data_IF_281342505871
#
_entry.id   IF_281342505871
#
_cell.length_a   1.000
_cell.length_b   1.000
_cell.length_c   1.000
_cell.angle_alpha   90.00
_cell.angle_beta   90.00
_cell.angle_gamma   90.00
#
_symmetry.space_group_name_H-M   'P 1'
#
loop_
_entity.id
_entity.type
_entity.pdbx_description
1 polymer ?
#
# COMPACT_ATOMS: atom_id res chain seq x y z
N UNK A 1 -2.46 11.05 -16.20
CA UNK A 1 -2.71 11.96 -14.60
C UNK A 1 -3.98 10.84 -14.08
N UNK A 2 -3.67 10.20 -13.11
CA UNK A 2 -4.71 8.93 -12.01
C UNK A 2 -5.00 10.49 -11.13
N UNK A 3 -6.48 10.56 -11.03
CA UNK A 3 -7.07 11.00 -9.50
C UNK A 3 -7.90 9.86 -9.21
N UNK A 4 -7.82 10.13 -7.62
CA UNK A 4 -8.93 9.60 -6.80
C UNK A 4 -9.84 10.47 -6.35
N UNK A 5 -10.86 10.63 -6.56
CA UNK A 5 -11.96 11.39 -5.64
C UNK A 5 -12.44 10.49 -4.51
N UNK A 6 -13.29 11.36 -3.52
CA UNK A 6 -13.93 11.00 -2.37
C UNK A 6 -15.38 10.19 -2.83
N UNK A 7 -15.60 9.94 -4.01
CA UNK A 7 -17.12 9.25 -3.85
C UNK A 7 -16.74 8.21 -4.66
N UNK A 8 -15.23 7.78 -4.73
CA UNK A 8 -15.12 6.55 -5.29
C UNK A 8 -14.50 6.32 -6.51
N UNK A 9 -14.91 7.60 -7.56
CA UNK A 9 -13.89 7.22 -8.68
C UNK A 9 -12.85 7.36 -8.96
N UNK A 10 -11.98 6.39 -9.84
CA UNK A 10 -10.60 6.60 -10.26
C UNK A 10 -10.61 7.11 -11.58
N UNK A 11 -10.18 8.41 -11.72
CA UNK A 11 -10.12 8.90 -13.25
C UNK A 11 -8.64 8.97 -14.21
N UNK A 12 -8.98 8.57 -15.15
CA UNK A 12 -7.37 9.17 -16.27
C UNK A 12 -7.84 10.49 -16.90
N UNK A 13 -6.75 10.90 -16.65
CA UNK A 13 -6.73 12.23 -17.51
C UNK A 13 -5.65 12.56 -18.59
N UNK A 14 -5.89 12.91 -19.86
CA UNK A 14 -4.73 13.04 -20.62
C UNK A 14 -3.75 14.50 -19.74
N UNK A 15 -2.40 14.20 -19.81
CA UNK A 15 -2.23 14.80 -19.29
C UNK A 15 -1.88 16.76 -20.54
N UNK A 16 -2.18 16.53 -21.36
CA UNK A 16 -2.03 17.48 -22.46
C UNK A 16 -3.36 18.59 -22.79
N UNK A 17 -4.14 18.31 -22.99
CA UNK A 17 -5.62 18.85 -22.51
C UNK A 17 -6.57 18.41 -21.62
N UNK A 18 -6.49 17.58 -20.50
CA UNK A 18 -7.25 17.57 -19.40
C UNK A 18 -8.35 17.09 -19.72
N UNK A 19 -8.29 16.36 -20.79
CA UNK A 19 -9.62 15.27 -21.49
C UNK A 19 -9.57 13.89 -20.64
N UNK A 20 -11.00 13.30 -19.76
CA UNK A 20 -11.02 12.30 -19.20
C UNK A 20 -10.87 11.31 -20.10
N UNK A 21 -10.02 10.44 -20.59
CA UNK A 21 -9.64 9.38 -21.10
C UNK A 21 -10.15 7.79 -20.45
N UNK A 22 -10.57 7.85 -19.19
CA UNK A 22 -11.85 6.67 -19.17
C UNK A 22 -12.25 6.97 -17.23
N UNK A 23 -12.77 6.82 -16.83
CA UNK A 23 -13.55 6.54 -15.29
C UNK A 23 -14.46 5.45 -14.76
N UNK A 24 -13.65 5.20 -13.95
CA UNK A 24 -13.96 3.98 -13.04
C UNK A 24 -14.96 4.08 -11.46
N UNK A 25 -15.52 3.44 -10.93
CA UNK A 25 -16.00 3.16 -9.65
C UNK A 25 -15.15 2.24 -8.93
N UNK A 26 -14.94 2.90 -8.12
CA UNK A 26 -14.17 1.61 -6.96
C UNK A 26 -14.61 1.28 -5.72
N UNK A 27 -15.70 1.84 -5.67
CA UNK A 27 -16.53 1.61 -4.20
C UNK A 27 -16.14 2.83 -3.17
N UNK A 28 -17.46 3.69 -2.55
CA UNK A 28 -17.28 4.48 -1.67
C UNK A 28 -17.23 3.65 -0.39
N UNK A 29 -16.40 3.62 0.74
CA UNK A 29 -16.66 2.93 2.27
C UNK A 29 -16.56 4.50 2.72
N UNK A 30 -18.12 5.22 3.60
CA UNK A 30 -18.20 6.34 4.13
C UNK A 30 -17.89 5.99 5.28
N UNK A 31 -17.10 5.09 5.93
CA UNK A 31 -16.49 4.94 7.08
C UNK A 31 -14.97 4.80 7.42
N UNK A 32 -14.33 5.31 6.28
CA UNK A 32 -12.78 5.15 5.93
C UNK A 32 -11.84 6.44 6.58
N UNK A 33 -11.16 6.64 7.13
CA UNK A 33 -10.28 7.57 7.51
C UNK A 33 -10.00 8.02 5.80
N UNK A 34 -9.32 8.82 5.91
CA UNK A 34 -8.68 9.39 4.47
C UNK A 34 -7.36 9.20 4.18
N UNK A 35 -7.49 8.29 3.14
CA UNK A 35 -6.17 7.45 2.78
C UNK A 35 -5.15 8.07 2.39
N UNK A 36 -4.14 8.60 2.49
CA UNK A 36 -3.32 9.61 1.73
C UNK A 36 -2.18 9.10 0.54
N UNK A 37 -2.68 7.24 0.76
CA UNK A 37 -2.09 6.74 0.31
C UNK A 37 -2.29 6.59 -1.73
N UNK A 38 -1.27 6.96 -2.34
CA UNK A 38 -1.12 6.91 -3.74
C UNK A 38 -1.35 6.25 -4.49
N UNK A 39 -1.49 5.74 -5.84
CA UNK A 39 -1.68 4.92 -6.73
C UNK A 39 -0.39 5.29 -7.25
N UNK A 40 0.26 3.98 -7.62
CA UNK A 40 1.50 3.79 -8.34
C UNK A 40 1.24 2.85 -9.70
N UNK A 41 2.48 2.79 -11.09
CA UNK A 41 2.51 2.48 -11.86
C UNK A 41 3.81 1.59 -11.88
N UNK A 42 3.13 -0.04 -12.46
CA UNK A 42 3.88 -0.98 -12.43
C UNK A 42 3.76 -1.31 -13.68
N UNK A 43 4.61 -1.76 -14.67
CA UNK A 43 4.48 -1.56 -16.31
C UNK A 43 3.68 -0.83 -16.77
N UNK A 44 2.31 -1.68 -17.58
CA UNK A 44 1.35 -0.90 -17.89
C UNK A 44 0.01 -1.31 -16.79
N UNK A 45 0.05 -1.14 -16.10
CA UNK A 45 -1.21 -1.23 -14.70
C UNK A 45 -0.86 -0.30 -13.67
N UNK A 46 -1.64 0.47 -13.23
CA UNK A 46 -2.20 1.11 -12.05
C UNK A 46 -2.47 0.86 -11.08
N UNK A 47 -1.34 0.62 -10.20
CA UNK A 47 -2.17 0.10 -8.66
C UNK A 47 -3.21 0.95 -7.53
N UNK A 48 -3.90 0.61 -7.17
CA UNK A 48 -4.88 1.42 -6.38
C UNK A 48 -5.21 1.19 -5.11
N UNK A 49 -4.52 1.30 -4.48
CA UNK A 49 -5.06 0.66 -2.80
C UNK A 49 -6.43 2.00 -2.44
N UNK A 50 -7.14 1.02 -1.85
CA UNK A 50 -8.33 1.91 -1.43
C UNK A 50 -8.48 1.80 0.64
N UNK A 51 -9.64 2.29 0.94
CA UNK A 51 -10.37 1.95 2.14
C UNK A 51 -10.46 0.29 2.45
N UNK A 52 -10.67 -0.15 3.64
CA UNK A 52 -11.00 -1.51 4.13
C UNK A 52 -9.61 -2.50 3.54
N UNK A 53 -8.32 -1.90 3.17
CA UNK A 53 -7.27 -3.12 2.69
C UNK A 53 -7.71 -3.48 1.42
N UNK A 54 -8.39 -2.92 0.74
CA UNK A 54 -8.61 -3.17 -1.01
C UNK A 54 -7.40 -3.01 -1.20
N UNK A 55 -6.93 -3.59 -2.58
CA UNK A 55 -6.43 -2.90 -3.70
C UNK A 55 -6.73 -3.63 -5.32
N UNK A 56 -7.20 -2.65 -6.18
CA UNK A 56 -6.83 -2.48 -7.34
C UNK A 56 -5.54 -2.65 -8.51
N UNK A 57 -5.71 -3.88 -9.46
CA UNK A 57 -4.67 -3.38 -10.49
C UNK A 57 -5.59 -3.08 -11.42
N UNK A 58 -5.26 -2.37 -12.23
CA UNK A 58 -6.07 -1.56 -13.80
C UNK A 58 -5.48 -1.42 -14.64
N UNK A 59 -5.84 -1.67 -16.05
CA UNK A 59 -5.33 -1.43 -17.18
C UNK A 59 -4.73 -0.19 -17.49
N UNK A 60 -4.00 0.42 -17.60
CA UNK A 60 -3.13 1.91 -17.82
C UNK A 60 -4.87 2.44 -18.82
N UNK A 61 -4.42 1.48 -20.12
CA UNK A 61 -5.08 1.87 -21.31
C UNK A 61 -6.54 2.45 -21.40
N UNK A 62 -6.96 1.05 -20.88
CA UNK A 62 -8.60 1.15 -21.09
C UNK A 62 -9.16 1.24 -19.71
N UNK A 63 -8.52 1.52 -18.32
CA UNK A 63 -9.62 1.35 -16.90
C UNK A 63 -10.28 0.33 -16.27
N UNK A 64 -9.66 -1.08 -17.04
CA UNK A 64 -10.30 -2.48 -16.82
C UNK A 64 -9.47 -2.90 -15.51
N UNK A 65 -10.82 -3.07 -14.78
CA UNK A 65 -9.72 -3.85 -13.76
C UNK A 65 -9.77 -4.79 -13.60
N UNK A 66 -7.99 -5.61 -13.81
CA UNK A 66 -7.86 -6.92 -13.73
C UNK A 66 -7.23 -7.41 -12.73
N UNK A 67 -7.56 -6.79 -11.77
CA UNK A 67 -7.67 -7.58 -10.71
C UNK A 67 -7.72 -7.06 -9.19
N UNK A 68 -8.07 -7.40 -8.49
CA UNK A 68 -8.11 -7.18 -6.91
C UNK A 68 -8.12 -7.76 -5.66
N UNK A 69 -8.00 -7.65 -4.43
CA UNK A 69 -6.45 -8.32 -3.56
C UNK A 69 -7.50 -7.46 -1.91
N UNK A 70 -7.94 -8.14 -1.02
CA UNK A 70 -8.13 -7.57 0.64
C UNK A 70 -6.70 -8.21 1.16
N UNK A 71 -6.08 -7.49 2.00
CA UNK A 71 -4.99 -7.58 2.60
C UNK A 71 -5.77 -7.39 3.90
N UNK A 72 -6.41 -7.27 4.67
CA UNK A 72 -7.26 -6.92 5.90
C UNK A 72 -6.73 -8.41 6.82
N UNK A 73 -6.28 -7.61 7.66
CA UNK A 73 -5.87 -9.11 8.57
C UNK A 73 -6.83 -10.30 9.45
N UNK A 74 -8.18 -9.58 9.86
CA UNK A 74 -9.13 -10.13 10.27
C UNK A 74 -10.33 -10.40 9.02
N UNK A 75 -10.42 -11.32 8.61
CA UNK A 75 -11.85 -11.89 8.13
C UNK A 75 -12.77 -12.37 8.54
N UNK A 76 -12.32 -12.81 10.13
CA UNK A 76 -13.36 -13.42 11.01
C UNK A 76 -14.15 -12.14 12.03
N UNK A 77 -13.59 -10.89 11.76
CA UNK A 77 -14.40 -9.79 12.23
C UNK A 77 -15.48 -9.31 11.78
N UNK A 78 -16.54 -8.42 12.17
CA UNK A 78 -17.90 -8.02 11.55
C UNK A 78 -17.05 -6.76 10.86
N UNK A 79 -17.37 -6.08 9.64
CA UNK A 79 -16.86 -4.92 8.87
C UNK A 79 -16.59 -4.30 9.20
N UNK A 80 -17.47 -3.54 10.37
CA UNK A 80 -17.37 -2.97 11.45
C UNK A 80 -16.01 -2.38 12.14
N UNK A 81 -15.31 -3.52 12.37
CA UNK A 81 -14.02 -3.71 13.53
C UNK A 81 -13.28 -3.82 12.10
N UNK A 82 -13.05 -3.63 11.23
CA UNK A 82 -11.71 -4.55 10.44
C UNK A 82 -11.29 -2.41 9.70
N UNK A 83 -10.52 -2.38 10.83
CA UNK A 83 -9.50 -0.99 9.97
C UNK A 83 -8.49 -1.83 9.46
N UNK A 84 -8.41 -1.95 8.49
CA UNK A 84 -7.96 -2.32 7.42
C UNK A 84 -7.05 -1.26 6.44
N UNK A 85 -7.37 -0.14 6.73
CA UNK A 85 -6.86 0.63 5.59
C UNK A 85 -5.15 0.45 5.17
N UNK A 86 -4.98 0.48 3.76
CA UNK A 86 -3.56 0.57 3.05
C UNK A 86 -3.44 2.21 3.25
N UNK A 87 -2.56 2.44 3.81
CA UNK A 87 -2.17 4.12 4.44
C UNK A 87 -1.01 4.05 3.52
N UNK A 88 0.17 3.31 4.03
CA UNK A 88 1.06 3.14 2.78
C UNK A 88 0.91 3.20 1.35
N UNK A 89 1.71 3.84 0.74
CA UNK A 89 1.90 3.48 -0.42
C UNK A 89 2.11 2.53 -0.98
N UNK A 90 1.41 1.57 -2.10
CA UNK A 90 2.08 0.15 -2.56
C UNK A 90 3.56 0.61 -3.38
N UNK A 91 4.30 -0.66 -3.07
CA UNK A 91 5.55 -0.68 -3.47
C UNK A 91 5.84 -1.55 -4.50
N UNK A 92 6.20 -1.08 -5.67
CA UNK A 92 6.64 -1.72 -6.67
C UNK A 92 8.26 -2.12 -7.50
N UNK A 93 9.00 -3.53 -6.98
CA UNK A 93 10.49 -3.17 -7.25
C UNK A 93 10.64 -4.46 -7.75
N UNK A 94 11.44 -4.76 -9.09
CA UNK A 94 11.80 -5.88 -9.90
C UNK A 94 10.73 -7.12 -9.81
N UNK A 95 9.34 -6.79 -10.67
CA UNK A 95 8.36 -7.47 -10.89
C UNK A 95 7.22 -8.24 -9.32
N UNK A 96 7.72 -7.51 -8.30
CA UNK A 96 7.02 -7.59 -7.39
C UNK A 96 6.12 -6.52 -6.44
N UNK A 97 5.05 -6.61 -6.03
CA UNK A 97 3.93 -5.67 -5.54
C UNK A 97 4.16 -5.70 -4.16
N UNK A 98 4.44 -4.94 -3.26
CA UNK A 98 4.39 -5.02 -2.00
C UNK A 98 3.86 -4.08 -1.16
N UNK A 99 2.64 -4.61 -0.52
CA UNK A 99 1.34 -3.60 0.19
C UNK A 99 1.32 -4.00 1.69
N UNK A 100 1.53 -2.78 2.15
CA UNK A 100 1.53 -2.64 3.40
C UNK A 100 0.33 -1.92 4.54
N UNK A 101 -0.23 -2.66 4.87
CA UNK A 101 -1.42 -3.00 5.96
C UNK A 101 -1.33 -2.36 7.26
N UNK A 102 -2.10 -0.97 7.53
CA UNK A 102 -2.53 -0.82 9.05
C UNK A 102 -2.61 -1.98 9.75
N UNK A 103 -3.74 -2.54 9.53
CA UNK A 103 -4.39 -4.12 10.24
C UNK A 103 -2.93 -4.86 10.31
N UNK A 104 -1.71 -4.63 10.21
CA UNK A 104 -0.95 -5.35 10.67
C UNK A 104 -0.27 -6.23 9.69
N UNK A 105 -0.24 -6.47 8.58
CA UNK A 105 0.07 -7.33 7.41
C UNK A 105 1.10 -6.66 6.49
N UNK A 106 1.97 -7.39 5.94
CA UNK A 106 2.43 -6.99 5.07
C UNK A 106 2.61 -7.61 3.92
N UNK A 107 2.35 -7.83 2.32
CA UNK A 107 2.11 -9.25 1.75
C UNK A 107 2.95 -8.71 0.06
N UNK A 108 3.58 -9.52 -0.49
CA UNK A 108 4.04 -9.57 -2.04
C UNK A 108 3.19 -9.92 -2.72
N UNK A 109 3.15 -10.22 -3.62
CA UNK A 109 2.65 -10.42 -5.13
C UNK A 109 3.42 -10.15 -6.29
N UNK A 110 3.18 -11.00 -7.00
CA UNK A 110 3.84 -10.70 -8.75
C UNK A 110 3.22 -10.49 -9.51
N UNK A 111 3.15 -9.63 -10.20
CA UNK A 111 2.61 -8.45 -10.92
C UNK A 111 1.91 -8.69 -12.43
N UNK A 112 2.45 -9.75 -12.67
CA UNK A 112 2.39 -10.48 -13.74
C UNK A 112 0.98 -11.89 -13.35
N UNK A 113 1.30 -12.29 -12.47
CA UNK A 113 0.64 -13.70 -12.08
C UNK A 113 -0.26 -13.38 -11.28
N UNK A 114 -0.30 -12.12 -10.21
CA UNK A 114 -1.34 -12.10 -8.95
C UNK A 114 -1.01 -12.91 -8.54
N UNK A 115 -0.07 -13.99 -8.40
CA UNK A 115 -0.23 -14.76 -7.69
C UNK A 115 0.61 -14.14 -5.91
N UNK A 116 -0.05 -14.14 -4.81
CA UNK A 116 0.87 -14.21 -3.36
C UNK A 116 2.08 -14.74 -3.30
N UNK A 117 3.38 -14.05 -3.53
CA UNK A 117 4.49 -14.65 -3.03
C UNK A 117 4.15 -14.83 -1.46
N UNK A 118 4.43 -13.69 -0.88
CA UNK A 118 4.53 -14.29 1.13
C UNK A 118 3.45 -12.94 0.97
N UNK A 119 3.33 -13.53 2.79
CA UNK A 119 3.02 -12.28 3.65
C UNK A 119 3.45 -12.42 5.27
N UNK A 120 3.22 -11.57 6.01
CA UNK A 120 3.95 -11.27 7.14
C UNK A 120 3.14 -10.93 8.18
N UNK A 121 2.92 -11.04 9.31
CA UNK A 121 1.82 -10.19 10.66
C UNK A 121 2.92 -9.12 10.86
N UNK A 122 3.44 -8.12 10.17
CA UNK A 122 3.99 -6.90 10.04
C UNK A 122 3.23 -5.79 9.62
N UNK A 123 2.52 -5.39 9.56
CA UNK A 123 2.22 -3.95 9.24
C UNK A 123 2.85 -2.37 9.65
N UNK A 124 2.22 -1.28 8.45
CA UNK A 124 2.94 0.17 8.85
C UNK A 124 1.74 0.82 8.58
N UNK A 125 2.26 2.08 8.95
CA UNK A 125 1.47 3.22 8.30
C UNK A 125 2.17 3.94 7.30
N UNK A 126 3.83 3.16 6.60
CA UNK A 126 4.79 4.25 5.95
C UNK A 126 4.64 3.59 5.03
N UNK A 127 5.62 4.10 3.66
CA UNK A 127 6.16 3.33 2.65
C UNK A 127 7.23 2.52 3.05
N UNK A 128 7.67 1.34 2.60
CA UNK A 128 8.54 0.63 2.71
C UNK A 128 9.50 1.15 1.75
N UNK A 129 10.56 0.99 2.38
CA UNK A 129 11.74 1.36 1.35
C UNK A 129 12.79 0.10 1.24
N UNK A 130 13.24 -0.03 -0.36
CA UNK A 130 14.04 -1.31 0.04
C UNK A 130 15.89 -1.13 -0.82
N UNK A 131 16.35 -1.85 -0.22
CA UNK A 131 18.44 -1.55 -0.31
C UNK A 131 18.52 -3.14 -0.46
N UNK A 132 19.23 -3.15 -1.87
CA UNK A 132 19.31 -4.74 -2.45
C UNK A 132 18.04 -5.45 -2.34
N UNK A 133 18.35 -6.28 -1.60
CA UNK A 133 17.55 -7.77 -1.37
C UNK A 133 17.00 -7.39 0.17
N UNK A 134 16.99 -6.27 0.77
CA UNK A 134 16.27 -6.00 1.86
C UNK A 134 15.26 -4.89 1.78
N UNK A 135 13.85 -5.22 2.91
CA UNK A 135 13.10 -4.20 2.53
C UNK A 135 13.32 -3.73 3.65
N UNK A 136 12.69 -2.67 4.60
CA UNK A 136 12.77 -1.94 5.95
C UNK A 136 11.48 -1.81 5.57
N UNK A 137 10.72 -1.78 6.95
CA UNK A 137 8.75 -1.20 7.30
C UNK A 137 9.28 -0.70 8.49
N UNK A 138 8.84 0.54 8.61
CA UNK A 138 8.38 1.08 10.13
C UNK A 138 6.91 0.17 10.63
N UNK A 139 7.14 -0.47 10.96
CA UNK A 139 6.07 -0.97 11.81
C UNK A 139 5.04 0.03 12.75
N UNK A 140 4.17 -0.70 13.08
CA UNK A 140 3.00 0.18 14.17
C UNK A 140 3.94 -0.24 15.33
N UNK A 141 4.12 0.71 16.14
CA UNK A 141 4.29 0.99 17.78
C UNK A 141 6.34 0.83 17.81
N UNK A 142 6.66 1.62 17.03
CA UNK A 142 8.09 2.07 16.58
C UNK A 142 9.01 0.85 16.07
N UNK A 143 8.41 0.01 15.49
CA UNK A 143 9.56 -1.40 15.30
C UNK A 143 9.97 -0.93 13.91
N UNK A 144 10.75 -1.12 13.61
CA UNK A 144 11.96 -0.71 12.50
C UNK A 144 12.06 -2.60 12.06
N UNK A 145 10.95 -2.87 11.30
CA UNK A 145 11.79 -4.36 10.18
C UNK A 145 12.30 -4.79 9.20
N UNK A 146 13.58 -5.33 9.46
CA UNK A 146 14.03 -5.37 8.23
C UNK A 146 13.49 -7.50 7.49
N UNK A 147 13.00 -7.01 5.93
CA UNK A 147 12.61 -8.15 5.76
C UNK A 147 13.33 -8.72 4.47
N UNK A 148 13.38 -9.74 4.21
CA UNK A 148 14.11 -10.50 2.31
C UNK A 148 12.80 -10.03 1.54
N UNK A 149 13.01 -9.58 0.52
CA UNK A 149 12.37 -8.95 -0.39
C UNK A 149 11.99 -10.32 -1.05
N UNK A 150 12.60 -11.15 -1.13
CA UNK A 150 12.16 -12.29 -2.12
C UNK A 150 11.45 -13.44 -1.23
N UNK A 151 11.54 -13.33 0.00
CA UNK A 151 11.16 -14.88 0.66
C UNK A 151 10.24 -14.43 1.84
N UNK A 152 10.33 -13.03 2.19
CA UNK A 152 9.27 -12.36 3.06
C UNK A 152 9.89 -12.57 4.43
N UNK A 153 11.12 -13.13 4.72
CA UNK A 153 11.65 -13.94 5.52
C UNK A 153 12.22 -12.61 6.79
N UNK A 154 11.76 -12.43 7.97
CA UNK A 154 12.16 -11.19 8.91
C UNK A 154 14.08 -11.59 8.95
N UNK A 155 15.01 -10.67 8.56
CA UNK A 155 16.12 -10.52 8.76
C UNK A 155 16.43 -10.39 10.32
N UNK A 156 15.53 -8.87 10.60
CA UNK A 156 16.06 -8.50 12.13
C UNK A 156 14.82 -7.46 12.12
N UNK A 157 14.40 -7.22 13.76
CA UNK A 157 13.80 -6.08 14.06
C UNK A 157 13.91 -5.42 15.39
N UNK A 158 14.16 -3.98 15.31
CA UNK A 158 14.46 -3.45 16.23
C UNK A 158 13.26 -2.67 16.66
N UNK A 159 13.16 -2.27 17.89
CA UNK A 159 11.96 -1.22 18.71
C UNK A 159 12.77 0.12 19.22
N UNK A 160 12.94 1.07 18.30
CA UNK A 160 12.99 2.33 18.36
C UNK A 160 12.12 3.15 19.96
N UNK A 161 12.88 3.58 20.72
CA UNK A 161 12.33 4.34 21.85
C UNK A 161 11.66 5.61 21.08
N UNK A 162 10.53 5.42 21.55
CA UNK A 162 9.49 6.75 21.14
C UNK A 162 9.96 7.75 21.74
N UNK A 163 11.18 8.55 21.76
CA UNK A 163 11.52 10.11 22.10
C UNK A 163 10.76 10.87 22.27
N UNK A 164 10.02 10.52 21.17
CA UNK A 164 8.35 11.54 21.08
C UNK A 164 6.90 11.12 21.81
N UNK A 165 6.83 11.35 22.94
CA UNK A 165 5.99 11.72 23.79
C UNK A 165 5.15 12.94 22.88
N UNK A 166 5.09 12.71 21.70
CA UNK A 166 4.35 13.81 20.81
C UNK A 166 2.33 13.26 20.51
N UNK A 167 1.61 13.77 21.01
CA UNK A 167 0.58 13.96 20.87
C UNK A 167 0.35 14.40 19.44
N UNK A 168 1.23 13.55 18.69
CA UNK A 168 1.14 14.48 17.29
C UNK A 168 0.99 13.26 16.26
N UNK A 169 -0.61 13.13 16.08
CA UNK A 169 -0.97 11.91 14.96
C UNK A 169 -0.59 12.57 13.30
N UNK A 170 0.66 13.43 13.00
CA UNK A 170 0.94 13.47 11.84
C UNK A 170 2.28 13.75 11.64
N UNK A 171 2.90 13.48 12.06
CA UNK A 171 4.30 13.85 11.78
C UNK A 171 4.54 12.02 10.17
N UNK A 172 4.37 12.52 9.58
CA UNK A 172 5.42 12.02 7.75
C UNK A 172 6.75 11.34 8.02
N UNK A 173 6.80 10.78 9.02
CA UNK A 173 8.62 10.29 8.97
C UNK A 173 8.16 8.84 7.09
N UNK A 174 9.15 9.90 6.73
CA UNK A 174 9.94 8.40 5.40
C UNK A 174 11.15 7.77 6.26
N UNK A 175 11.51 6.57 5.54
CA UNK A 175 12.36 5.75 5.85
C UNK A 175 13.65 6.37 4.75
N UNK A 176 14.58 6.90 4.74
CA UNK A 176 15.41 7.30 4.46
C UNK A 176 16.78 6.55 4.40
N UNK A 177 17.71 5.85 3.33
CA UNK A 177 18.85 5.04 3.82
C UNK A 177 19.35 5.98 3.05
N UNK A 178 20.72 6.07 3.25
CA UNK A 178 22.08 6.76 3.22
C UNK A 178 23.21 5.53 2.97
N UNK A 179 23.87 5.53 2.17
CA UNK A 179 25.29 4.97 2.44
C UNK A 179 26.11 5.68 2.21
N UNK A 180 26.89 5.30 3.64
CA UNK A 180 27.83 5.47 3.53
C UNK A 180 29.25 5.09 3.51
#
# INVERSE_FOLDING_TARGET
IFVNDFDGNFISIDKKNGLTLWNIFLGSDYNSVYTTSRPIIAKNKVIVPTTGGTFFVISIDSGEVLWSENISSNQQLPKIYQVGDIVANPLYHKGILYIVSQSGITAAFDVDTYEMLWNIPIGGFETPTISGKTMFIMGNMGKLAAIDTVSGKLRWQKKYPSYLNVDSYFLEEEIAIYKG
#
